data_IF_236126009461
#
_entry.id   IF_236126009461
#
_cell.length_a   1.000
_cell.length_b   1.000
_cell.length_c   1.000
_cell.angle_alpha   90.00
_cell.angle_beta   90.00
_cell.angle_gamma   90.00
#
_symmetry.space_group_name_H-M   'P 1'
#
loop_
_entity.id
_entity.type
_entity.pdbx_description
1 polymer ?
#
# COMPACT_ATOMS: atom_id res chain seq x y z
N UNK A 1 -24.69 -2.87 -0.09
CA UNK A 1 -23.31 -3.50 0.38
C UNK A 1 -21.72 -4.05 -0.20
N UNK A 2 -21.14 -3.47 0.01
CA UNK A 2 -20.28 -3.68 -0.79
C UNK A 2 -19.33 -4.61 -0.54
N UNK A 3 -18.95 -5.14 -1.93
CA UNK A 3 -18.33 -6.56 -1.63
C UNK A 3 -16.70 -6.80 -1.42
N UNK A 4 -16.65 -7.79 -0.36
CA UNK A 4 -15.08 -7.85 -0.33
C UNK A 4 -13.77 -7.85 -1.35
N UNK A 5 -14.47 -8.46 -2.39
CA UNK A 5 -13.92 -7.91 -3.43
C UNK A 5 -13.00 -6.93 -4.08
N UNK A 6 -13.72 -5.66 -3.29
CA UNK A 6 -13.24 -4.24 -3.73
C UNK A 6 -12.35 -3.91 -2.67
N UNK A 7 -12.04 -4.40 -1.22
CA UNK A 7 -11.32 -4.20 -0.54
C UNK A 7 -10.18 -4.76 -0.96
N UNK A 8 -10.24 -5.93 -1.14
CA UNK A 8 -8.60 -6.91 -1.69
C UNK A 8 -8.03 -6.25 -2.88
N UNK A 9 -8.89 -5.49 -3.73
CA UNK A 9 -8.33 -5.28 -4.88
C UNK A 9 -7.70 -4.11 -4.66
N UNK A 10 -8.41 -2.90 -3.69
CA UNK A 10 -8.00 -1.45 -3.18
C UNK A 10 -6.55 -1.52 -2.21
N UNK A 11 -6.44 -2.86 -1.62
CA UNK A 11 -5.46 -3.45 -0.77
C UNK A 11 -4.25 -3.54 -1.65
N UNK A 12 -4.21 -4.42 -2.47
CA UNK A 12 -3.44 -4.93 -3.47
C UNK A 12 -2.93 -3.84 -3.96
N UNK A 13 -3.46 -2.66 -4.63
CA UNK A 13 -3.52 -1.48 -5.78
C UNK A 13 -2.43 -0.97 -4.39
N UNK A 14 -3.04 -0.79 -3.17
CA UNK A 14 -1.86 0.83 -2.20
C UNK A 14 -0.65 -0.31 -2.14
N UNK A 15 -0.74 -1.80 -1.99
CA UNK A 15 0.42 -2.25 -1.73
C UNK A 15 1.77 -2.22 -2.77
N UNK A 16 1.06 -2.50 -3.71
CA UNK A 16 1.86 -2.68 -4.81
C UNK A 16 2.35 -1.05 -5.16
N UNK A 17 1.79 -0.19 -4.96
CA UNK A 17 2.19 1.18 -5.16
C UNK A 17 3.57 1.59 -3.90
N UNK A 18 3.08 1.02 -2.45
CA UNK A 18 4.13 1.23 -1.44
C UNK A 18 5.64 0.68 -1.75
N UNK A 19 5.14 -0.49 -2.57
CA UNK A 19 6.56 -1.36 -3.08
C UNK A 19 7.19 -0.82 -4.34
N UNK A 20 6.00 -0.17 -4.92
CA UNK A 20 7.31 0.40 -6.22
C UNK A 20 7.76 1.79 -5.40
N UNK A 21 7.20 2.20 -4.19
CA UNK A 21 7.40 3.47 -3.67
C UNK A 21 8.82 3.53 -2.71
N UNK A 22 9.29 2.36 -2.53
CA UNK A 22 10.42 1.84 -1.76
C UNK A 22 11.60 1.58 -2.80
N UNK A 23 10.71 1.05 -3.90
CA UNK A 23 12.10 0.60 -4.71
C UNK A 23 12.92 1.32 -5.40
N UNK A 24 11.69 2.30 -5.94
CA UNK A 24 12.51 3.78 -7.14
C UNK A 24 12.55 5.21 -6.04
N UNK A 25 12.78 4.88 -4.98
CA UNK A 25 12.78 5.90 -4.41
C UNK A 25 14.39 6.21 -3.35
N UNK A 26 15.56 7.07 -3.61
CA UNK A 26 16.52 6.91 -2.72
C UNK A 26 16.28 7.87 -1.29
N UNK A 27 15.38 8.58 -1.63
CA UNK A 27 15.11 9.45 -0.55
C UNK A 27 14.26 8.97 0.72
N UNK A 28 15.11 8.41 1.84
CA UNK A 28 14.79 7.81 2.93
C UNK A 28 13.27 8.24 3.68
N UNK A 29 13.05 9.27 3.67
CA UNK A 29 11.38 9.87 4.09
C UNK A 29 10.91 9.21 2.99
N UNK A 30 11.04 9.67 1.99
CA UNK A 30 9.65 8.47 0.98
C UNK A 30 9.82 7.88 1.29
N UNK A 31 10.76 6.37 1.36
CA UNK A 31 10.79 4.99 1.58
C UNK A 31 9.87 4.96 3.04
N UNK A 32 10.19 5.65 3.95
CA UNK A 32 9.51 5.40 5.18
C UNK A 32 7.68 6.15 4.94
N UNK A 33 7.48 6.72 4.02
CA UNK A 33 6.16 6.91 3.66
C UNK A 33 5.37 6.09 3.14
N UNK A 34 6.19 5.24 2.12
CA UNK A 34 5.27 4.37 1.39
C UNK A 34 5.46 2.83 2.50
N UNK A 35 6.20 2.95 3.07
CA UNK A 35 5.86 2.07 4.52
C UNK A 35 4.66 1.97 5.17
N UNK A 36 4.28 3.12 5.75
CA UNK A 36 3.38 3.79 6.16
C UNK A 36 2.01 3.48 5.12
N UNK A 37 2.19 3.47 3.88
CA UNK A 37 1.07 3.41 2.90
C UNK A 37 1.16 1.56 2.69
N UNK A 38 2.17 1.10 2.72
CA UNK A 38 1.83 -0.27 2.93
C UNK A 38 1.23 -1.03 3.94
N UNK A 39 1.28 -0.72 5.34
CA UNK A 39 0.68 -1.10 6.32
C UNK A 39 -0.94 -0.84 6.31
N UNK A 40 -0.91 0.62 5.96
CA UNK A 40 -2.16 1.05 5.94
C UNK A 40 -3.06 0.37 4.98
N UNK A 41 -2.80 -0.50 3.86
CA UNK A 41 -3.02 -1.27 2.61
C UNK A 41 -3.34 -2.99 3.39
N UNK A 42 -2.53 -3.11 4.41
CA UNK A 42 -2.67 -4.42 4.87
C UNK A 42 -3.92 -4.45 5.60
N UNK A 43 -4.13 -3.04 6.22
CA UNK A 43 -5.07 -2.93 7.47
C UNK A 43 -6.54 -3.07 6.91
N UNK A 44 -6.37 -2.72 5.33
CA UNK A 44 -7.71 -2.37 4.66
C UNK A 44 -8.08 -3.91 4.24
N UNK A 45 -6.97 -4.85 3.62
CA UNK A 45 -7.30 -6.06 3.22
C UNK A 45 -7.93 -7.23 4.78
N UNK A 46 -7.80 -6.74 5.89
CA UNK A 46 -8.35 -7.37 7.43
C UNK A 46 -9.55 -7.32 7.43
#
# INVERSE_FOLDING_TARGET
MVPLSHYLILSGVLFVIGVLGVLLRRNVIVVFMSIEIMLNAVNISL
#
